data_IF_469183940170
#
_entry.id   IF_469183940170
#
_cell.length_a   1.000
_cell.length_b   1.000
_cell.length_c   1.000
_cell.angle_alpha   90.00
_cell.angle_beta   90.00
_cell.angle_gamma   90.00
#
_symmetry.space_group_name_H-M   'P 1'
#
loop_
_entity.id
_entity.type
_entity.pdbx_description
1 polymer ?
#
# COMPACT_ATOMS: atom_id res chain seq x y z
N UNK A 1 7.61 20.08 -1.27
CA UNK A 1 6.66 19.54 -0.23
C UNK A 1 6.33 20.95 0.80
N UNK A 2 5.25 21.21 1.11
CA UNK A 2 4.95 21.99 2.27
C UNK A 2 5.22 21.57 3.48
N UNK A 3 5.99 21.57 4.57
CA UNK A 3 6.66 20.49 5.74
C UNK A 3 5.34 19.80 6.79
N UNK A 4 5.92 20.00 7.92
CA UNK A 4 5.18 19.55 8.59
C UNK A 4 3.96 20.75 8.69
N UNK A 5 3.80 21.38 8.65
CA UNK A 5 2.77 22.67 8.64
C UNK A 5 1.30 22.13 7.90
N UNK A 6 1.75 21.14 7.00
CA UNK A 6 0.75 20.90 6.22
C UNK A 6 -0.37 20.44 6.36
N UNK A 7 -1.63 21.15 6.29
CA UNK A 7 -2.82 19.91 6.93
C UNK A 7 -3.34 18.70 6.46
N UNK A 8 -2.54 18.70 5.48
CA UNK A 8 -2.87 17.36 5.08
C UNK A 8 -1.84 16.07 4.89
N UNK A 9 -2.10 15.08 5.10
CA UNK A 9 -1.75 13.69 5.26
C UNK A 9 -0.82 13.30 4.44
N UNK A 10 0.55 13.19 4.22
CA UNK A 10 1.40 13.18 3.68
C UNK A 10 1.69 11.39 3.37
N UNK A 11 0.88 10.26 3.90
CA UNK A 11 1.01 8.95 4.00
C UNK A 11 0.40 8.62 3.19
N UNK A 12 0.87 8.57 1.51
CA UNK A 12 0.26 8.32 0.32
C UNK A 12 -0.51 6.61 0.21
N UNK A 13 0.55 5.60 0.89
CA UNK A 13 0.32 4.50 1.11
C UNK A 13 -0.79 4.09 2.34
N UNK A 14 -1.31 5.08 3.15
CA UNK A 14 -2.45 4.64 3.69
C UNK A 14 -3.65 4.20 2.44
N UNK A 15 -3.60 5.44 1.55
CA UNK A 15 -4.54 5.39 0.57
C UNK A 15 -4.75 4.51 -0.71
N UNK A 16 -6.07 3.73 -1.26
CA UNK A 16 -5.68 2.40 -1.98
C UNK A 16 -5.44 3.41 -3.72
N UNK A 17 -4.47 2.35 -3.98
CA UNK A 17 -4.21 2.88 -5.72
C UNK A 17 -5.72 2.44 -6.56
N UNK A 18 -5.94 3.22 -7.70
CA UNK A 18 -7.59 2.84 -7.79
C UNK A 18 -6.45 2.43 -9.37
N UNK A 19 -5.71 2.40 -9.78
CA UNK A 19 -5.52 1.56 -10.85
C UNK A 19 -5.32 0.06 -10.81
N UNK A 20 -5.06 -0.27 -9.37
CA UNK A 20 -4.21 -1.58 -8.83
C UNK A 20 -5.82 -2.40 -8.16
N UNK A 21 -7.14 -1.33 -8.00
CA UNK A 21 -7.88 -1.98 -6.67
C UNK A 21 -8.92 -1.86 -8.14
N UNK A 22 -9.28 -1.18 -9.32
CA UNK A 22 -9.99 -1.71 -10.32
C UNK A 22 -9.68 -2.39 -11.68
N UNK A 23 -8.38 -2.90 -11.74
CA UNK A 23 -7.91 -3.73 -12.64
C UNK A 23 -7.05 -4.81 -11.89
N UNK A 24 -6.61 -4.64 -10.96
CA UNK A 24 -5.62 -5.77 -10.65
C UNK A 24 -4.01 -5.41 -10.61
N UNK A 25 -3.97 -4.55 -11.25
CA UNK A 25 -2.50 -3.70 -11.70
C UNK A 25 -2.28 -2.29 -11.88
N UNK A 26 -0.82 -2.12 -11.65
CA UNK A 26 -0.33 -0.66 -11.37
C UNK A 26 0.56 -0.90 -12.60
N UNK A 27 0.80 0.07 -12.97
CA UNK A 27 1.80 0.00 -14.47
C UNK A 27 3.48 0.68 -13.57
N UNK A 28 3.16 1.38 -12.42
CA UNK A 28 4.19 1.86 -11.28
C UNK A 28 4.90 0.74 -10.64
N UNK A 29 4.26 -0.48 -10.42
CA UNK A 29 4.48 -1.69 -9.30
C UNK A 29 4.63 -0.74 -8.61
N UNK A 30 6.12 -1.22 -7.77
CA UNK A 30 6.60 -1.39 -6.62
C UNK A 30 6.79 0.32 -6.18
N UNK A 31 7.27 0.81 -6.90
CA UNK A 31 7.34 2.60 -6.99
C UNK A 31 6.05 3.01 -6.69
N UNK A 32 4.70 2.44 -6.69
CA UNK A 32 3.45 3.46 -6.30
C UNK A 32 3.34 3.47 -5.11
N UNK A 33 3.06 5.01 -4.77
CA UNK A 33 3.32 5.59 -3.34
C UNK A 33 2.01 5.15 -2.96
N UNK A 34 0.60 4.63 -3.78
CA UNK A 34 -0.56 4.73 -3.07
C UNK A 34 -0.73 2.91 -2.70
N UNK A 35 -1.21 2.65 -1.86
CA UNK A 35 -2.06 1.16 -1.36
C UNK A 35 -2.24 -0.09 -2.33
N UNK A 36 -1.05 -0.85 -2.36
CA UNK A 36 -1.89 -1.99 -3.48
C UNK A 36 -2.05 -3.17 -2.59
N UNK A 37 -2.39 -3.10 -1.45
CA UNK A 37 -3.19 -4.08 -0.23
C UNK A 37 -4.80 -3.94 -0.68
N UNK A 38 -4.86 -4.65 -1.28
CA UNK A 38 -6.71 -5.57 -1.89
C UNK A 38 -6.99 -6.08 0.12
N UNK A 39 -7.71 -5.08 0.56
CA UNK A 39 -8.35 -5.53 1.87
C UNK A 39 -9.51 -6.41 1.20
N UNK A 40 -8.88 -7.91 1.03
CA UNK A 40 -9.73 -8.80 1.51
C UNK A 40 -9.29 -8.75 3.46
N UNK A 41 -11.06 -8.98 3.46
CA UNK A 41 -11.11 -9.18 4.82
C UNK A 41 -11.17 -10.29 5.81
N UNK A 42 -9.89 -11.19 5.62
CA UNK A 42 -9.06 -12.39 6.27
C UNK A 42 -8.19 -11.29 7.42
N UNK A 43 -8.79 -10.64 8.53
CA UNK A 43 -7.85 -10.44 9.45
C UNK A 43 -7.41 -11.77 9.95
N UNK A 44 -6.50 -12.28 9.69
CA UNK A 44 -5.45 -12.74 10.77
C UNK A 44 -3.95 -12.09 10.58
N UNK A 45 -3.82 -11.39 11.88
CA UNK A 45 -2.65 -11.04 12.10
C UNK A 45 -1.56 -12.08 12.69
N UNK A 46 -0.96 -12.37 11.70
CA UNK A 46 0.34 -13.19 11.71
C UNK A 46 1.56 -12.63 10.65
N UNK A 47 2.07 -11.73 11.04
CA UNK A 47 3.34 -11.47 10.85
C UNK A 47 4.24 -12.13 9.84
N UNK A 48 4.85 -11.17 9.10
CA UNK A 48 6.10 -11.83 8.22
C UNK A 48 6.40 -12.91 7.85
N UNK A 49 6.18 -13.93 6.85
CA UNK A 49 7.08 -14.81 6.57
C UNK A 49 7.19 -14.16 5.49
N UNK A 50 8.63 -13.54 5.90
CA UNK A 50 10.20 -13.77 5.12
C UNK A 50 11.28 -14.69 5.94
N UNK A 51 10.58 -15.95 5.54
CA UNK A 51 11.55 -16.61 6.13
C UNK A 51 11.40 -18.19 5.25
N UNK A 52 12.41 -18.27 4.25
CA UNK A 52 13.00 -18.68 2.86
C UNK A 52 13.60 -19.89 4.13
N UNK A 53 13.99 -20.71 4.53
CA UNK A 53 15.08 -21.47 5.09
C UNK A 53 15.26 -22.62 4.09
N UNK A 54 16.32 -22.39 3.30
CA UNK A 54 17.33 -23.45 2.65
C UNK A 54 18.59 -23.49 3.20
#
# INVERSE_FOLDING_TARGET
MKGEDCPFDHQLSKYPCTNYASKGSCSRGEECMFSHTVNSRLHNNTFSSATFVL
#
